data_IF_347395096999
#
_entry.id   IF_347395096999
#
_cell.length_a   1.000
_cell.length_b   1.000
_cell.length_c   1.000
_cell.angle_alpha   90.00
_cell.angle_beta   90.00
_cell.angle_gamma   90.00
#
_symmetry.space_group_name_H-M   'P 1'
#
loop_
_entity.id
_entity.type
_entity.pdbx_description
1 polymer ?
#
# COMPACT_ATOMS: atom_id res chain seq x y z
N UNK A 1 54.63 -4.39 -22.83
CA UNK A 1 52.58 -4.14 -23.06
C UNK A 1 52.54 -5.59 -23.17
N UNK A 2 51.50 -6.38 -22.26
CA UNK A 2 50.68 -7.02 -22.94
C UNK A 2 49.56 -6.62 -21.30
N UNK A 3 48.59 -6.12 -22.02
CA UNK A 3 47.56 -6.05 -21.74
C UNK A 3 46.89 -7.30 -21.46
N UNK A 4 46.46 -7.69 -20.09
CA UNK A 4 45.34 -8.61 -19.60
C UNK A 4 44.05 -7.67 -19.39
N UNK A 5 43.34 -8.23 -20.87
CA UNK A 5 41.93 -7.95 -20.51
C UNK A 5 40.99 -8.62 -19.00
N UNK A 6 40.55 -7.46 -18.44
CA UNK A 6 39.99 -7.94 -17.15
C UNK A 6 38.60 -8.35 -18.20
N UNK A 7 38.04 -9.81 -17.61
CA UNK A 7 36.82 -10.21 -18.04
C UNK A 7 35.83 -9.74 -16.92
N UNK A 8 35.02 -8.25 -17.07
CA UNK A 8 33.72 -8.62 -16.21
C UNK A 8 32.87 -9.66 -15.79
N UNK A 9 32.78 -10.01 -14.84
CA UNK A 9 32.28 -11.02 -14.49
C UNK A 9 30.57 -10.72 -14.97
N UNK A 10 30.22 -11.48 -16.12
CA UNK A 10 28.97 -11.18 -16.37
C UNK A 10 27.60 -11.85 -15.19
N UNK A 11 26.72 -10.82 -14.80
CA UNK A 11 25.85 -10.87 -13.45
C UNK A 11 24.86 -11.96 -13.93
N UNK A 12 24.95 -13.19 -13.95
CA UNK A 12 23.70 -14.13 -13.89
C UNK A 12 22.25 -13.20 -13.94
N UNK A 13 21.75 -12.96 -14.36
CA UNK A 13 20.06 -12.32 -14.26
C UNK A 13 19.85 -13.59 -14.13
N UNK A 14 19.62 -14.30 -12.98
CA UNK A 14 18.46 -15.11 -12.48
C UNK A 14 16.98 -14.82 -12.71
N UNK A 15 16.93 -15.37 -13.91
CA UNK A 15 14.93 -15.04 -14.21
C UNK A 15 14.06 -15.36 -12.56
N UNK A 16 13.58 -13.83 -12.43
CA UNK A 16 12.48 -14.34 -11.17
C UNK A 16 11.41 -15.62 -11.46
N UNK A 17 11.66 -16.42 -10.52
CA UNK A 17 10.95 -17.66 -10.15
C UNK A 17 9.91 -16.98 -10.06
N UNK A 18 8.70 -17.27 -11.01
CA UNK A 18 7.08 -16.92 -10.77
C UNK A 18 6.65 -18.24 -9.64
N UNK A 19 6.60 -17.93 -8.29
CA UNK A 19 6.45 -19.30 -7.76
C UNK A 19 5.24 -18.57 -7.02
N UNK A 20 4.06 -19.19 -6.78
CA UNK A 20 2.63 -18.83 -5.83
C UNK A 20 3.34 -18.95 -4.71
N UNK A 21 2.81 -17.44 -3.84
CA UNK A 21 3.30 -16.87 -2.52
C UNK A 21 2.46 -17.62 -1.75
N UNK A 22 2.88 -18.16 -0.45
CA UNK A 22 1.73 -18.76 0.46
C UNK A 22 0.54 -18.22 0.62
N UNK A 23 -0.62 -18.66 0.75
CA UNK A 23 -2.07 -18.19 1.38
C UNK A 23 -2.30 -17.41 2.52
N UNK A 24 -2.44 -15.81 2.36
CA UNK A 24 -2.18 -14.64 3.44
C UNK A 24 -3.46 -15.72 4.48
N UNK A 25 -3.46 -15.62 5.84
CA UNK A 25 -4.76 -15.62 6.55
C UNK A 25 -5.86 -14.41 6.72
N UNK A 26 -6.89 -14.90 7.05
CA UNK A 26 -7.86 -13.35 6.66
C UNK A 26 -8.76 -13.29 8.20
N UNK A 27 -8.05 -13.25 9.03
CA UNK A 27 -8.13 -13.50 10.24
C UNK A 27 -7.54 -11.28 10.51
N UNK A 28 -8.22 -10.94 10.96
CA UNK A 28 -7.83 -9.33 11.44
C UNK A 28 -8.23 -9.04 12.98
N UNK A 29 -6.57 -8.40 13.30
CA UNK A 29 -6.96 -7.87 14.92
C UNK A 29 -6.87 -6.37 15.03
N UNK A 30 -7.37 -5.49 15.10
CA UNK A 30 -7.16 -4.18 14.62
C UNK A 30 -5.76 -3.55 15.81
N UNK A 31 -5.00 -2.86 15.29
CA UNK A 31 -3.57 -2.74 16.20
C UNK A 31 -4.36 -1.31 16.77
N UNK A 32 -3.92 -1.34 17.63
CA UNK A 32 -3.85 -0.22 19.11
C UNK A 32 -3.49 1.27 18.45
N UNK A 33 -2.78 1.69 17.46
CA UNK A 33 -2.55 2.33 16.68
C UNK A 33 -3.22 3.03 15.62
N UNK A 34 -4.28 2.05 15.76
CA UNK A 34 -5.29 2.13 14.16
C UNK A 34 -5.69 3.40 14.23
N UNK A 35 -6.13 4.66 14.86
CA UNK A 35 -6.47 6.41 14.45
C UNK A 35 -5.07 6.76 13.98
N UNK A 36 -4.12 6.79 14.71
CA UNK A 36 -2.98 7.43 13.94
C UNK A 36 -2.54 6.75 12.89
N UNK A 37 -2.29 5.54 12.88
CA UNK A 37 -1.99 5.24 11.33
C UNK A 37 -3.53 5.94 10.33
N UNK A 38 -4.18 5.78 10.49
CA UNK A 38 -5.57 6.29 9.57
C UNK A 38 -5.55 7.76 9.31
N UNK A 39 -4.98 8.55 10.32
CA UNK A 39 -4.46 10.19 10.04
C UNK A 39 -3.41 10.46 9.41
N UNK A 40 -2.13 9.75 9.40
CA UNK A 40 -1.44 9.53 8.84
C UNK A 40 -1.32 9.52 7.10
N UNK A 41 -2.32 8.62 7.27
CA UNK A 41 -2.41 8.53 5.70
C UNK A 41 -3.32 8.89 4.63
N UNK A 42 -4.67 9.73 5.26
CA UNK A 42 -5.04 10.46 5.49
C UNK A 42 -4.31 12.10 4.73
N UNK A 43 -4.00 11.96 5.75
CA UNK A 43 -3.26 13.45 4.88
C UNK A 43 -2.26 13.19 4.25
N UNK A 44 -1.53 11.98 3.78
CA UNK A 44 -0.76 11.91 2.63
C UNK A 44 -1.84 12.04 1.48
N UNK A 45 -2.22 11.37 1.63
CA UNK A 45 -3.63 10.95 0.79
C UNK A 45 -3.83 12.51 0.20
N UNK A 46 -4.93 13.49 0.65
CA UNK A 46 -5.94 14.40 1.18
C UNK A 46 -4.84 15.65 1.39
N UNK A 47 -4.02 15.63 1.89
CA UNK A 47 -2.85 17.00 1.67
C UNK A 47 -3.09 17.88 2.83
N UNK A 48 -2.68 18.96 2.31
CA UNK A 48 -2.65 20.03 3.38
C UNK A 48 -4.17 20.90 3.26
N UNK A 49 -4.96 20.74 2.17
CA UNK A 49 -6.36 21.05 2.37
C UNK A 49 -7.14 19.96 3.24
N UNK A 50 -7.15 18.92 3.92
CA UNK A 50 -7.79 18.25 5.14
C UNK A 50 -7.89 18.92 6.31
N UNK A 51 -9.06 19.05 5.93
CA UNK A 51 -10.06 19.75 7.87
C UNK A 51 -9.41 18.74 8.73
N UNK A 52 -8.96 19.94 9.70
CA UNK A 52 -8.76 19.36 11.43
C UNK A 52 -9.80 18.08 11.55
N UNK A 53 -11.33 18.04 11.17
CA UNK A 53 -12.22 16.72 11.66
C UNK A 53 -11.89 16.10 10.69
N UNK A 54 -10.69 15.40 10.19
CA UNK A 54 -10.46 14.83 9.46
C UNK A 54 -11.86 13.09 8.76
N UNK A 55 -12.02 13.05 10.26
CA UNK A 55 -12.97 11.94 10.10
C UNK A 55 -14.44 12.12 9.35
N UNK A 56 -14.48 13.57 9.22
CA UNK A 56 -15.39 13.94 8.25
C UNK A 56 -15.69 14.48 7.25
N UNK A 57 -14.42 14.19 6.32
CA UNK A 57 -13.96 13.97 4.83
C UNK A 57 -14.51 13.10 4.15
N UNK A 58 -15.20 13.79 3.29
CA UNK A 58 -16.01 12.65 2.51
C UNK A 58 -15.09 11.72 1.40
N UNK A 59 -15.57 11.01 1.37
CA UNK A 59 -14.88 9.76 0.05
C UNK A 59 -15.48 10.25 -1.82
N UNK A 60 -15.51 10.97 -1.70
CA UNK A 60 -16.14 11.38 -3.13
C UNK A 60 -15.64 10.99 -4.38
N UNK A 61 -14.26 11.92 -4.53
CA UNK A 61 -13.30 11.51 -5.16
C UNK A 61 -12.50 10.10 -5.54
N UNK A 62 -13.38 9.25 -6.40
CA UNK A 62 -12.95 8.35 -6.55
C UNK A 62 -11.37 7.49 -6.75
N UNK A 63 -10.54 8.24 -7.33
CA UNK A 63 -8.85 8.71 -6.90
C UNK A 63 -8.31 8.65 -5.89
N UNK A 64 -8.91 9.15 -4.88
CA UNK A 64 -8.56 9.63 -3.47
C UNK A 64 -8.89 8.76 -3.12
N UNK A 65 -10.18 8.05 -2.88
CA UNK A 65 -10.65 6.79 -2.31
C UNK A 65 -10.22 5.60 -2.58
N UNK A 66 -9.73 5.52 -3.42
CA UNK A 66 -9.08 4.30 -4.12
C UNK A 66 -7.82 4.19 -3.62
N UNK A 67 -6.87 5.36 -3.62
CA UNK A 67 -5.39 5.47 -3.25
C UNK A 67 -5.41 5.21 -1.64
N UNK A 68 -6.33 6.11 -0.93
CA UNK A 68 -6.65 5.66 0.94
C UNK A 68 -6.57 4.23 0.86
N UNK A 69 -7.62 3.85 0.42
CA UNK A 69 -8.03 2.40 0.82
C UNK A 69 -7.10 0.97 0.21
N UNK A 70 -6.16 1.48 -0.77
CA UNK A 70 -4.68 0.66 -1.31
C UNK A 70 -3.88 0.65 -0.64
N UNK A 71 -3.43 1.75 0.35
CA UNK A 71 -2.56 1.97 1.17
C UNK A 71 -2.83 1.51 2.66
N UNK A 72 -4.02 1.32 2.93
CA UNK A 72 -4.42 0.89 3.88
C UNK A 72 -4.71 -0.55 3.97
N UNK A 73 -5.25 -1.17 2.77
CA UNK A 73 -5.02 -2.45 2.73
C UNK A 73 -3.35 -3.36 2.42
N UNK A 74 -2.83 -2.28 2.22
CA UNK A 74 -1.19 -2.97 1.84
C UNK A 74 -0.56 -2.65 3.46
N UNK A 75 -0.81 -1.88 4.20
CA UNK A 75 -0.34 -1.44 5.82
C UNK A 75 -0.88 -2.49 7.02
N UNK A 76 -2.79 -2.85 6.54
CA UNK A 76 -3.34 -3.37 7.30
C UNK A 76 -3.52 -4.80 7.25
N UNK A 77 -2.73 -5.25 5.67
CA UNK A 77 -3.22 -6.42 5.64
C UNK A 77 -4.21 -7.05 4.93
N UNK A 78 -5.60 -5.72 5.02
CA UNK A 78 -6.81 -5.94 5.20
C UNK A 78 -7.68 -5.06 4.24
N UNK A 79 -7.97 -5.83 2.74
CA UNK A 79 -8.72 -5.23 1.93
C UNK A 79 -10.38 -5.16 2.66
N UNK A 80 -10.49 -3.86 2.03
CA UNK A 80 -12.43 -4.12 2.39
C UNK A 80 -13.12 -4.35 0.56
N UNK A 81 -14.09 -4.90 0.97
CA UNK A 81 -14.80 -6.28 -0.05
C UNK A 81 -15.56 -5.09 -0.73
N UNK A 82 -15.65 -5.82 -1.92
CA UNK A 82 -16.34 -4.55 -3.50
C UNK A 82 -17.73 -4.77 -2.60
N UNK A 83 -18.55 -5.51 -2.47
CA UNK A 83 -20.09 -5.10 -1.61
C UNK A 83 -19.86 -3.60 -0.55
N UNK A 84 -18.98 -3.77 0.41
CA UNK A 84 -18.89 -2.55 1.71
C UNK A 84 -18.71 -1.28 0.42
N UNK A 85 -17.83 -1.57 -0.36
CA UNK A 85 -16.80 -0.27 -1.32
C UNK A 85 -18.20 0.91 -1.33
N UNK A 86 -19.37 0.86 -1.71
CA UNK A 86 -20.19 1.54 -1.82
C UNK A 86 -21.24 2.40 -0.74
N UNK A 87 -20.69 2.12 0.89
CA UNK A 87 -21.28 2.19 2.12
C UNK A 87 -19.95 3.04 2.79
N UNK A 88 -18.94 3.35 1.93
CA UNK A 88 -17.84 4.38 2.68
C UNK A 88 -17.74 5.40 1.43
N UNK A 89 -18.19 6.40 2.81
CA UNK A 89 -18.77 7.83 1.61
C UNK A 89 -17.90 9.06 2.52
#
# INVERSE_FOLDING_TARGET
>A
EVEADRAVPEKERSEPSLICPPPRSRSYLPPKDLQSCLESHVREVFGPSLPEDWQQTPLQENRLKHRLLARLAAELGHAVPNSQLHRMR
#
